data_IF_534145585406
#
_entry.id   IF_534145585406
#
_cell.length_a   1.000
_cell.length_b   1.000
_cell.length_c   1.000
_cell.angle_alpha   90.00
_cell.angle_beta   90.00
_cell.angle_gamma   90.00
#
_symmetry.space_group_name_H-M   'P 1'
#
loop_
_entity.id
_entity.type
_entity.pdbx_description
1 polymer ?
#
# COMPACT_ATOMS: atom_id res chain seq x y z
N UNK A 1 -4.33 9.33 14.91
CA UNK A 1 -3.38 8.65 14.49
C UNK A 1 -4.02 7.44 15.29
N UNK A 2 -4.36 6.54 14.65
CA UNK A 2 -5.02 5.40 14.99
C UNK A 2 -3.71 4.16 15.64
N UNK A 3 -4.19 3.21 16.76
CA UNK A 3 -3.67 2.09 16.80
C UNK A 3 -3.65 1.71 16.10
N UNK A 4 -1.88 0.67 15.99
CA UNK A 4 -1.94 -0.59 15.07
C UNK A 4 -2.87 -1.82 15.45
N UNK A 5 -3.16 -2.32 16.72
CA UNK A 5 -3.80 -2.95 16.82
C UNK A 5 -5.46 -2.72 16.28
N UNK A 6 -5.73 -1.69 16.63
CA UNK A 6 -7.47 -1.16 16.55
C UNK A 6 -7.51 -1.11 14.94
N UNK A 7 -6.28 -1.59 13.84
CA UNK A 7 -6.62 -1.81 12.53
C UNK A 7 -7.40 -2.40 11.40
N UNK A 8 -8.75 -2.19 11.68
CA UNK A 8 -9.82 -3.50 11.11
C UNK A 8 -10.39 -2.83 9.91
N UNK A 9 -11.12 -3.63 9.34
CA UNK A 9 -11.79 -3.76 7.75
C UNK A 9 -12.54 -2.25 7.24
N UNK A 10 -12.51 -1.36 6.67
CA UNK A 10 -12.71 -0.48 6.66
C UNK A 10 -14.71 -0.70 6.43
N UNK A 11 -14.98 -2.09 5.98
CA UNK A 11 -16.11 -2.43 5.74
C UNK A 11 -16.34 -3.88 6.03
N UNK A 12 -17.47 -4.05 6.36
CA UNK A 12 -17.55 -5.30 6.90
C UNK A 12 -18.42 -5.73 5.60
N UNK A 13 -18.97 -5.12 4.83
CA UNK A 13 -19.83 -5.70 3.60
C UNK A 13 -19.28 -5.44 2.29
N UNK A 14 -17.76 -5.20 2.38
CA UNK A 14 -17.30 -5.16 0.72
C UNK A 14 -17.42 -6.41 -0.16
N UNK A 15 -18.01 -6.56 -1.48
CA UNK A 15 -17.83 -7.50 -2.15
C UNK A 15 -16.44 -8.14 -2.64
N UNK A 16 -16.36 -9.51 -2.78
CA UNK A 16 -15.14 -9.58 -3.82
C UNK A 16 -15.07 -9.42 -5.13
N UNK A 17 -15.84 -8.48 -6.04
CA UNK A 17 -16.03 -8.31 -7.29
C UNK A 17 -15.72 -7.03 -7.47
N UNK A 18 -16.18 -6.07 -6.83
CA UNK A 18 -16.52 -4.49 -7.17
C UNK A 18 -16.82 -4.00 -5.72
N UNK A 19 -16.21 -2.56 -5.23
CA UNK A 19 -17.39 -1.70 -4.16
C UNK A 19 -18.32 -1.30 -4.79
N UNK A 20 -18.87 -0.74 -3.86
CA UNK A 20 -20.39 0.22 -4.60
C UNK A 20 -19.85 1.22 -4.76
N UNK A 21 -20.82 2.45 -5.36
CA UNK A 21 -20.14 3.74 -5.57
C UNK A 21 -19.70 4.36 -4.20
N UNK A 22 -20.43 4.28 -3.21
CA UNK A 22 -20.57 5.04 -1.74
C UNK A 22 -19.19 4.15 -1.60
N UNK A 23 -18.99 3.01 -1.37
CA UNK A 23 -17.75 2.71 -0.66
C UNK A 23 -16.50 2.98 -1.54
N UNK A 24 -16.70 3.25 -2.95
CA UNK A 24 -15.44 3.80 -3.83
C UNK A 24 -15.14 5.01 -3.36
N UNK A 25 -16.12 5.68 -3.33
CA UNK A 25 -16.34 7.03 -2.98
C UNK A 25 -15.89 7.57 -1.24
N UNK A 26 -15.90 6.60 -0.39
CA UNK A 26 -15.23 6.75 0.47
C UNK A 26 -13.43 6.32 0.88
N UNK A 27 -13.36 5.00 0.16
CA UNK A 27 -11.96 4.96 0.09
C UNK A 27 -11.15 5.76 -0.80
N UNK A 28 -11.89 6.85 -1.64
CA UNK A 28 -11.15 7.50 -2.45
C UNK A 28 -11.11 9.11 -1.51
N UNK A 29 -11.75 9.27 -0.90
CA UNK A 29 -11.82 10.24 0.32
C UNK A 29 -10.74 10.13 1.07
N UNK A 30 -10.42 8.73 1.93
CA UNK A 30 -9.68 8.39 2.84
C UNK A 30 -8.19 8.65 1.96
N UNK A 31 -7.61 7.93 0.65
CA UNK A 31 -7.11 8.60 0.08
C UNK A 31 -6.46 9.66 -0.15
N UNK A 32 -7.26 10.63 -0.63
CA UNK A 32 -7.46 11.92 -0.55
C UNK A 32 -6.82 12.93 0.62
N UNK A 33 -6.94 12.33 1.83
CA UNK A 33 -7.24 12.86 2.89
C UNK A 33 -5.63 12.58 3.58
N UNK A 34 -5.46 11.07 3.50
CA UNK A 34 -4.05 10.66 3.71
C UNK A 34 -2.77 11.10 3.05
N UNK A 35 -3.11 11.12 1.57
CA UNK A 35 -2.01 11.18 0.65
C UNK A 35 -1.78 12.61 -0.36
N UNK A 36 -2.87 13.39 -0.12
CA UNK A 36 -2.70 14.36 -0.84
C UNK A 36 -3.29 15.57 -0.33
N UNK A 37 -3.56 15.42 0.92
CA UNK A 37 -4.18 16.77 1.50
C UNK A 37 -3.19 16.84 2.95
N UNK A 38 -3.02 15.98 3.30
CA UNK A 38 -1.71 15.99 4.73
C UNK A 38 -0.88 15.10 3.96
N UNK A 39 0.18 15.78 3.91
CA UNK A 39 1.52 15.33 3.06
C UNK A 39 2.57 14.67 4.30
N UNK A 40 2.50 13.97 3.92
CA UNK A 40 3.44 12.58 4.35
C UNK A 40 4.79 13.04 4.49
N UNK A 41 5.58 12.99 4.84
CA UNK A 41 6.79 12.55 5.16
C UNK A 41 7.73 11.59 6.11
N UNK A 42 8.53 11.28 5.57
CA UNK A 42 9.31 9.92 5.67
C UNK A 42 10.39 10.18 5.74
N UNK A 43 11.39 9.49 6.37
CA UNK A 43 13.08 10.43 6.51
C UNK A 43 13.27 11.40 5.70
N UNK A 44 12.85 12.29 6.17
CA UNK A 44 12.48 14.02 5.38
C UNK A 44 12.19 14.00 4.21
N UNK A 45 11.48 12.99 3.45
CA UNK A 45 11.42 12.76 1.81
C UNK A 45 9.51 12.70 2.18
N UNK A 46 9.52 13.25 1.32
CA UNK A 46 7.75 13.77 0.75
C UNK A 46 7.20 12.24 0.07
N UNK A 47 6.09 11.95 0.43
CA UNK A 47 5.34 10.98 -0.18
C UNK A 47 4.95 11.47 -1.72
N UNK A 48 5.12 10.96 -2.97
CA UNK A 48 4.51 11.55 -3.86
C UNK A 48 3.58 10.66 -4.86
N UNK A 49 2.46 10.99 -5.40
CA UNK A 49 1.72 10.07 -5.92
C UNK A 49 1.51 10.25 -7.95
N UNK A 50 1.12 8.92 -8.22
CA UNK A 50 0.88 9.00 -9.68
C UNK A 50 -0.64 9.48 -9.79
N UNK A 51 -0.70 10.63 -10.09
CA UNK A 51 -1.70 11.80 -10.41
C UNK A 51 -2.83 11.16 -11.56
N UNK A 52 -1.89 10.58 -12.77
CA UNK A 52 -2.79 10.50 -14.28
C UNK A 52 -3.83 9.23 -13.89
N UNK A 53 -4.64 9.68 -14.75
CA UNK A 53 -6.04 8.73 -14.80
C UNK A 53 -5.76 7.33 -15.39
N UNK A 54 -6.07 6.24 -15.00
CA UNK A 54 -6.29 4.90 -15.35
C UNK A 54 -7.24 4.77 -16.69
N UNK A 55 -6.74 3.30 -17.13
CA UNK A 55 -7.93 3.25 -18.19
C UNK A 55 -8.70 1.90 -18.41
N UNK A 56 -8.21 1.53 -16.44
CA UNK A 56 -8.81 0.48 -16.25
C UNK A 56 -10.43 0.29 -16.04
N UNK A 57 -11.08 -0.34 -16.60
CA UNK A 57 -12.36 -0.61 -16.47
C UNK A 57 -13.35 -0.66 -15.37
N UNK A 58 -14.35 0.34 -14.93
CA UNK A 58 -15.06 0.47 -13.51
C UNK A 58 -14.16 1.60 -12.84
N UNK A 59 -12.89 1.86 -13.35
CA UNK A 59 -12.74 3.06 -12.23
C UNK A 59 -11.91 3.81 -12.93
N UNK A 60 -12.20 4.28 -14.26
CA UNK A 60 -11.73 5.53 -15.23
C UNK A 60 -11.63 6.66 -14.39
N UNK A 61 -10.80 7.48 -14.73
CA UNK A 61 -10.60 8.97 -14.17
C UNK A 61 -9.82 9.06 -13.11
N UNK A 62 -9.86 7.92 -12.15
CA UNK A 62 -9.40 7.67 -11.12
C UNK A 62 -7.63 7.83 -11.32
N UNK A 63 -6.96 8.37 -9.88
CA UNK A 63 -5.31 8.86 -10.01
C UNK A 63 -5.01 6.83 -9.92
N UNK A 64 -3.49 6.87 -10.44
CA UNK A 64 -3.16 5.27 -10.96
C UNK A 64 -3.00 4.93 -9.69
N UNK A 65 -2.16 6.06 -8.29
CA UNK A 65 -1.97 5.44 -7.29
C UNK A 65 -2.52 4.52 -6.13
N UNK A 66 -4.32 5.44 -6.50
CA UNK A 66 -5.32 5.08 -5.90
C UNK A 66 -5.78 3.80 -6.28
N UNK A 67 -5.66 3.92 -8.00
CA UNK A 67 -6.61 2.17 -7.86
C UNK A 67 -5.37 1.05 -8.05
N UNK A 68 -3.78 0.95 -7.55
CA UNK A 68 -3.26 0.66 -7.38
C UNK A 68 -3.06 0.41 -5.86
N UNK A 69 -3.87 0.93 -4.94
CA UNK A 69 -3.77 0.63 -3.84
C UNK A 69 -4.99 -0.39 -3.70
N UNK A 70 -6.15 -0.19 -4.10
CA UNK A 70 -7.26 -0.96 -4.59
C UNK A 70 -7.70 -2.41 -5.61
N UNK A 71 -6.77 -2.74 -6.26
CA UNK A 71 -5.96 -3.94 -7.73
C UNK A 71 -4.76 -4.53 -6.98
N UNK A 72 -4.70 -5.25 -8.07
CA UNK A 72 -3.71 -6.66 -7.80
C UNK A 72 -3.66 -6.69 -9.20
N UNK A 73 -2.66 -6.86 -9.80
CA UNK A 73 -1.77 -7.82 -10.84
C UNK A 73 -1.89 -9.15 -10.68
N UNK A 74 -2.78 -10.12 -11.54
CA UNK A 74 -2.94 -11.52 -10.96
C UNK A 74 -1.87 -11.86 -11.40
N UNK A 75 -0.68 -11.62 -12.74
CA UNK A 75 0.26 -12.52 -13.07
C UNK A 75 1.12 -11.22 -14.15
N UNK A 76 2.76 -11.00 -14.01
CA UNK A 76 3.10 -10.14 -14.88
C UNK A 76 2.31 -9.65 -16.70
N UNK A 77 2.00 -8.49 -16.76
CA UNK A 77 1.15 -8.20 -17.93
C UNK A 77 -0.46 -8.69 -18.29
N UNK A 78 -0.75 -9.05 -16.95
CA UNK A 78 -2.29 -9.04 -16.79
C UNK A 78 -2.85 -7.88 -16.57
N UNK A 79 -4.12 -7.57 -17.02
CA UNK A 79 -4.94 -6.56 -16.74
C UNK A 79 -5.26 -6.55 -14.73
N UNK A 80 -5.35 -5.71 -14.21
CA UNK A 80 -5.43 -5.56 -12.70
C UNK A 80 -6.97 -5.72 -12.69
N UNK A 81 -6.90 -6.56 -11.58
CA UNK A 81 -8.62 -6.79 -10.90
C UNK A 81 -8.87 -6.15 -9.96
N UNK A 82 -9.65 -5.79 -9.32
CA UNK A 82 -10.30 -5.58 -7.81
C UNK A 82 -9.45 -6.83 -6.85
N UNK A 83 -9.16 -6.01 -5.69
CA UNK A 83 -8.64 -6.83 -4.57
C UNK A 83 -9.30 -6.18 -3.16
N UNK A 84 -10.02 -6.86 -2.67
CA UNK A 84 -10.87 -6.68 -1.74
C UNK A 84 -10.11 -6.49 -0.89
N UNK A 85 -8.92 -7.26 -0.63
CA UNK A 85 -8.72 -7.27 1.09
C UNK A 85 -7.39 -6.16 0.61
N UNK A 86 -6.97 -5.77 -0.41
CA UNK A 86 -6.30 -4.57 -0.32
C UNK A 86 -7.08 -3.04 -0.22
N UNK A 87 -7.84 -3.13 -0.90
CA UNK A 87 -9.18 -1.99 -0.99
C UNK A 87 -9.55 -1.53 0.27
N UNK A 88 -9.63 -2.78 0.99
CA UNK A 88 -10.29 -2.43 2.39
C UNK A 88 -9.92 -2.01 3.77
N UNK A 89 -8.23 -1.81 3.73
CA UNK A 89 -7.28 -1.49 4.31
C UNK A 89 -6.11 -0.09 3.88
N UNK A 90 -7.37 0.71 3.19
CA UNK A 90 -6.71 1.72 2.18
C UNK A 90 -6.50 2.45 3.59
N UNK A 91 -7.07 2.64 4.58
CA UNK A 91 -7.00 3.11 5.66
C UNK A 91 -5.59 3.27 6.28
N UNK A 92 -5.34 2.20 6.07
CA UNK A 92 -3.87 1.42 7.07
C UNK A 92 -2.79 2.16 6.23
N UNK A 93 -2.81 2.78 5.40
CA UNK A 93 -1.20 2.83 4.97
C UNK A 93 -1.17 3.87 5.51
N UNK A 94 -1.55 5.34 5.61
CA UNK A 94 -0.54 6.26 6.50
C UNK A 94 -0.35 5.79 7.69
N UNK A 95 -0.97 5.04 8.72
CA UNK A 95 -0.46 4.87 10.06
C UNK A 95 0.60 3.61 9.92
N UNK A 96 0.49 2.81 8.66
CA UNK A 96 2.06 2.22 9.03
C UNK A 96 3.19 2.63 8.47
N UNK A 97 2.80 3.77 7.83
CA UNK A 97 3.93 4.92 7.11
C UNK A 97 4.55 5.31 8.12
N UNK A 98 3.43 6.29 8.91
CA UNK A 98 3.60 7.42 10.23
C UNK A 98 4.24 6.25 11.26
N UNK A 99 4.28 5.12 11.45
CA UNK A 99 4.14 4.52 12.72
C UNK A 99 5.85 3.35 12.74
N UNK A 100 6.13 3.88 11.51
CA UNK A 100 7.23 3.05 10.72
C UNK A 100 8.67 2.61 12.19
N UNK A 101 8.35 3.63 13.33
CA UNK A 101 9.54 3.16 14.42
C UNK A 101 8.81 2.40 14.96
N UNK A 102 7.33 1.59 14.94
CA UNK A 102 6.81 0.69 16.11
C UNK A 102 7.61 -0.56 15.77
N UNK A 103 7.86 -1.20 16.82
CA UNK A 103 8.69 -2.64 16.71
C UNK A 103 7.90 -3.68 15.75
N UNK A 104 6.72 -3.56 15.57
CA UNK A 104 5.19 -4.47 14.57
C UNK A 104 5.86 -4.13 13.01
N UNK A 105 6.35 -2.82 12.64
CA UNK A 105 6.50 -2.48 11.39
C UNK A 105 8.25 -2.98 11.22
N UNK A 106 7.84 -3.61 10.42
CA UNK A 106 9.62 -4.25 9.57
C UNK A 106 9.90 -3.65 8.40
N UNK A 107 10.70 -2.73 8.81
CA UNK A 107 11.43 -2.43 7.77
C UNK A 107 12.07 -3.26 6.89
N UNK A 108 12.30 -2.50 5.39
CA UNK A 108 13.43 -3.72 4.74
C UNK A 108 13.74 -2.54 3.18
N UNK A 109 14.60 -2.60 3.05
CA UNK A 109 15.07 -3.00 1.24
C UNK A 109 15.23 -3.54 0.60
N UNK A 110 14.63 -3.67 -0.48
CA UNK A 110 14.91 -4.62 -1.72
C UNK A 110 15.27 -3.96 -3.16
N UNK A 111 16.11 -4.83 -3.94
CA UNK A 111 15.37 -4.17 -5.18
C UNK A 111 14.65 -5.41 -6.01
N UNK A 112 13.63 -4.85 -6.64
CA UNK A 112 12.99 -5.58 -7.66
C UNK A 112 12.89 -4.85 -8.55
N UNK A 113 12.76 -5.92 -9.69
CA UNK A 113 12.92 -5.28 -10.77
C UNK A 113 13.70 -4.44 -11.36
N UNK A 114 14.80 -3.96 -11.48
CA UNK A 114 15.91 -3.02 -10.85
C UNK A 114 15.73 -1.45 -9.93
N UNK A 115 14.74 -1.52 -9.51
CA UNK A 115 14.63 -0.54 -8.58
C UNK A 115 14.34 -0.73 -7.19
N UNK A 116 15.34 -0.23 -6.41
CA UNK A 116 15.49 -0.19 -5.25
C UNK A 116 13.67 0.32 -4.40
N UNK A 117 13.28 -0.74 -3.48
CA UNK A 117 11.72 -0.89 -2.91
C UNK A 117 12.00 -0.98 -1.24
N UNK A 118 11.29 0.17 -0.87
CA UNK A 118 11.49 0.37 0.69
C UNK A 118 10.06 -0.35 1.45
N UNK A 119 9.84 -1.46 1.81
CA UNK A 119 9.46 -2.15 2.43
C UNK A 119 8.63 -1.89 3.73
N UNK A 120 7.32 -1.55 4.01
CA UNK A 120 6.98 -1.49 5.44
C UNK A 120 5.94 -2.00 5.70
N UNK A 121 5.95 -3.25 6.35
CA UNK A 121 5.84 -4.48 6.47
C UNK A 121 4.99 -4.87 8.02
N UNK A 122 3.61 -4.66 8.40
CA UNK A 122 3.00 -4.89 9.27
C UNK A 122 2.37 -6.49 9.64
N UNK A 123 3.88 -7.24 10.32
CA UNK A 123 4.08 -8.64 10.33
C UNK A 123 2.56 -9.22 10.61
N UNK A 124 2.17 -8.55 11.87
CA UNK A 124 0.62 -9.55 12.50
C UNK A 124 -0.52 -9.46 11.82
N UNK A 125 -0.66 -8.52 11.03
CA UNK A 125 -1.85 -7.98 10.19
C UNK A 125 -1.29 -8.24 8.56
N UNK A 126 -0.18 -9.27 8.36
CA UNK A 126 0.30 -9.44 6.69
C UNK A 126 0.05 -8.49 5.81
N UNK A 127 0.19 -7.19 5.99
CA UNK A 127 -0.11 -5.99 5.01
C UNK A 127 1.06 -4.98 5.31
N UNK A 128 1.25 -4.62 3.74
CA UNK A 128 2.64 -4.13 3.49
C UNK A 128 2.41 -2.79 2.84
N UNK A 129 3.27 -1.66 3.15
CA UNK A 129 3.07 -0.50 2.37
C UNK A 129 4.60 -0.45 1.35
N UNK A 130 4.86 -0.46 0.16
CA UNK A 130 5.36 -0.55 -0.63
C UNK A 130 5.88 1.20 -0.91
N UNK A 131 6.99 1.56 -0.77
CA UNK A 131 7.42 2.63 -1.28
C UNK A 131 8.78 2.95 -2.42
N UNK A 132 9.02 3.75 -3.53
CA UNK A 132 10.09 3.85 -3.99
C UNK A 132 11.08 5.32 -4.09
N UNK A 133 12.03 4.71 -3.55
CA UNK A 133 13.01 6.60 -4.47
C UNK A 133 12.60 6.90 -5.31
N UNK A 134 12.41 8.17 -6.05
CA UNK A 134 12.37 8.77 -6.57
C UNK A 134 12.78 9.83 -6.87
N UNK A 135 13.89 11.23 -7.48
CA UNK A 135 14.85 11.58 -6.86
C UNK A 135 14.87 12.20 -5.66
N UNK A 136 14.49 13.26 -5.22
CA UNK A 136 14.38 13.55 -3.39
C UNK A 136 13.11 12.60 -3.22
N UNK A 137 12.42 12.57 -3.41
CA UNK A 137 10.70 11.88 -2.77
C UNK A 137 11.12 10.50 -2.93
N UNK A 138 9.77 10.23 -2.23
CA UNK A 138 9.33 8.37 -2.21
C UNK A 138 7.87 8.19 -2.62
N UNK A 139 8.08 7.93 -4.20
CA UNK A 139 6.83 6.97 -4.78
C UNK A 139 5.88 6.00 -3.96
N UNK A 140 4.68 6.25 -3.55
CA UNK A 140 3.54 5.60 -2.78
C UNK A 140 3.04 4.61 -4.47
N UNK A 141 3.79 3.25 -4.11
CA UNK A 141 3.99 2.42 -5.14
C UNK A 141 2.78 1.53 -5.33
N UNK A 142 2.20 0.66 -4.06
CA UNK A 142 1.02 0.01 -3.76
C UNK A 142 1.14 -0.31 -2.00
N UNK A 143 -0.55 -0.64 -2.13
CA UNK A 143 -0.41 -2.11 -0.72
C UNK A 143 -1.01 -3.26 -0.60
N UNK A 144 -1.12 -3.89 0.11
CA UNK A 144 -1.55 -5.10 -0.17
C UNK A 144 -1.79 -6.28 1.12
N UNK A 145 -2.57 -7.29 0.91
CA UNK A 145 -1.94 -8.26 1.89
C UNK A 145 -1.17 -9.16 1.42
N UNK A 146 -0.21 -9.74 2.37
CA UNK A 146 0.94 -10.76 2.28
C UNK A 146 0.27 -12.09 2.42
N UNK A 147 -0.08 -12.37 1.31
CA UNK A 147 -0.63 -14.25 1.10
C UNK A 147 0.81 -14.98 1.70
N UNK A 148 0.20 -16.10 2.39
CA UNK A 148 0.65 -16.55 3.80
C UNK A 148 1.76 -17.63 2.71
N UNK A 149 1.78 -17.64 1.75
CA UNK A 149 3.05 -18.54 0.71
C UNK A 149 3.67 -17.49 0.81
N UNK A 150 3.95 -15.82 0.28
CA UNK A 150 4.74 -14.91 0.19
C UNK A 150 5.30 -14.50 1.42
N UNK A 151 4.84 -14.85 2.75
CA UNK A 151 5.52 -14.34 4.20
C UNK A 151 7.13 -15.02 4.12
N UNK A 152 6.99 -16.35 3.79
CA UNK A 152 8.59 -16.69 3.88
C UNK A 152 9.71 -15.97 3.59
N UNK A 153 9.09 -15.24 2.08
CA UNK A 153 9.99 -14.62 1.19
C UNK A 153 9.92 -13.16 1.75
N UNK A 154 9.20 -12.73 2.41
CA UNK A 154 9.26 -11.48 2.86
C UNK A 154 10.05 -11.56 4.59
N UNK A 155 10.18 -12.87 4.65
CA UNK A 155 10.74 -12.72 6.41
C UNK A 155 12.47 -12.90 6.06
N UNK A 156 12.77 -13.76 4.72
CA UNK A 156 13.96 -13.63 3.83
C UNK A 156 14.24 -12.65 3.89
N UNK A 157 13.76 -12.03 2.95
CA UNK A 157 14.19 -10.30 2.42
C UNK A 157 13.74 -9.54 3.64
N UNK A 158 13.90 -9.49 4.78
CA UNK A 158 13.42 -8.64 6.04
C UNK A 158 15.00 -8.95 6.81
N UNK A 159 15.29 -10.77 6.88
CA UNK A 159 16.38 -11.12 7.64
C UNK A 159 17.77 -10.50 6.73
N UNK A 160 18.00 -11.09 5.50
CA UNK A 160 18.86 -10.53 4.86
C UNK A 160 19.14 -8.88 4.83
N UNK A 161 18.04 -8.16 4.91
CA UNK A 161 18.07 -6.75 5.25
C UNK A 161 18.85 -6.40 6.23
N UNK A 162 18.28 -7.11 7.63
CA UNK A 162 18.73 -7.09 8.97
C UNK A 162 20.24 -7.17 8.70
N UNK A 163 20.70 -8.05 8.26
CA UNK A 163 22.37 -8.86 8.33
C UNK A 163 23.16 -7.88 7.64
N UNK A 164 22.80 -7.08 6.50
CA UNK A 164 23.56 -5.98 6.11
C UNK A 164 23.52 -4.88 6.14
N UNK A 165 23.11 -4.26 7.14
CA UNK A 165 23.06 -3.20 8.45
C UNK A 165 24.22 -3.12 8.96
#
# INVERSE_FOLDING_TARGET
>A
MIDLDDLEDLFDNLDEVSPTAVQLAKMYEIYRDDFVHDYVVIDGKEITLKSQKTWLKGFEELPETFVHLLTREPSKGKPRTFDKLRANRIHWGKQILTQKDNPKIKYFEKVDQGYLKRHYWFEEKDFVVILKPVSANLLLVTAFYVEALKKKDFEWDYNKYRESL
#
